data_IF_302811688299
#
_entry.id   IF_302811688299
#
_cell.length_a   1.000
_cell.length_b   1.000
_cell.length_c   1.000
_cell.angle_alpha   90.00
_cell.angle_beta   90.00
_cell.angle_gamma   90.00
#
_symmetry.space_group_name_H-M   'P 1'
#
loop_
_entity.id
_entity.type
_entity.pdbx_description
1 polymer ?
#
# COMPACT_ATOMS: atom_id res chain seq x y z
N UNK A 1 39.35 7.94 38.92
CA UNK A 1 37.62 7.00 38.63
C UNK A 1 38.63 6.03 37.12
N UNK A 2 38.76 4.79 37.53
CA UNK A 2 39.51 3.86 36.59
C UNK A 2 38.53 3.46 35.48
N UNK A 3 39.91 3.16 34.91
CA UNK A 3 38.93 2.82 33.16
C UNK A 3 38.06 1.56 33.47
N UNK A 4 38.43 0.52 34.60
CA UNK A 4 37.37 -0.51 34.56
C UNK A 4 35.84 -0.49 34.56
N UNK A 5 35.68 0.91 35.72
CA UNK A 5 34.55 1.34 35.76
C UNK A 5 33.99 1.91 35.07
N UNK A 6 34.30 2.66 33.80
CA UNK A 6 33.95 3.45 33.01
C UNK A 6 33.44 2.26 31.74
N UNK A 7 34.24 1.01 31.81
CA UNK A 7 34.01 0.30 30.73
C UNK A 7 32.58 -0.61 31.08
N UNK A 8 32.64 -1.04 32.39
CA UNK A 8 31.48 -1.38 33.54
C UNK A 8 30.33 -0.87 32.63
N UNK A 9 30.50 0.23 33.23
CA UNK A 9 29.49 1.41 32.87
C UNK A 9 28.79 1.50 31.62
N UNK A 10 29.61 1.78 30.71
CA UNK A 10 29.02 1.26 28.97
C UNK A 10 28.84 0.34 28.96
N UNK A 11 29.40 -0.86 29.30
CA UNK A 11 28.85 -2.32 28.91
C UNK A 11 27.26 -2.47 29.19
N UNK A 12 26.66 -2.42 30.58
CA UNK A 12 25.51 -2.18 31.22
C UNK A 12 24.49 -1.20 30.15
N UNK A 13 25.01 -0.12 29.53
CA UNK A 13 24.35 0.76 28.83
C UNK A 13 23.91 0.01 27.85
N UNK A 14 24.73 -0.31 27.20
CA UNK A 14 25.00 -1.46 26.34
C UNK A 14 24.02 -2.50 25.96
N UNK A 15 24.17 -3.03 27.07
CA UNK A 15 23.06 -4.06 27.47
C UNK A 15 21.17 -3.60 27.08
N UNK A 16 21.45 -2.93 28.13
CA UNK A 16 20.12 -2.20 28.16
C UNK A 16 19.49 -1.78 27.07
N UNK A 17 20.54 -1.16 26.00
CA UNK A 17 19.92 -0.24 24.59
C UNK A 17 19.90 -1.73 23.75
N UNK A 18 20.07 -2.47 24.33
CA UNK A 18 20.21 -4.09 23.55
C UNK A 18 18.82 -4.77 23.47
N UNK A 19 18.29 -4.67 24.80
CA UNK A 19 17.08 -5.45 25.29
C UNK A 19 16.00 -4.21 24.85
N UNK A 20 16.42 -3.21 25.06
CA UNK A 20 14.89 -2.46 24.43
C UNK A 20 14.95 -2.54 22.63
N UNK A 21 15.69 -2.59 22.52
CA UNK A 21 16.01 -2.67 20.80
C UNK A 21 15.40 -4.08 20.47
N UNK A 22 15.64 -5.54 21.48
CA UNK A 22 15.10 -6.54 21.03
C UNK A 22 13.64 -6.31 21.75
N UNK A 23 13.12 -6.00 22.39
CA UNK A 23 12.01 -5.62 22.38
C UNK A 23 10.83 -5.03 21.47
N UNK A 24 11.45 -3.85 21.21
CA UNK A 24 11.18 -2.98 19.63
C UNK A 24 11.10 -3.88 18.32
N UNK A 25 11.46 -4.80 18.58
CA UNK A 25 11.73 -4.93 16.94
C UNK A 25 10.82 -6.35 17.19
N UNK A 26 10.77 -7.26 18.11
CA UNK A 26 9.94 -8.17 18.57
C UNK A 26 8.22 -7.48 18.46
N UNK A 27 7.98 -6.24 18.01
CA UNK A 27 6.81 -5.72 18.43
C UNK A 27 6.46 -5.33 17.24
N UNK A 28 7.73 -4.82 16.65
CA UNK A 28 7.51 -4.68 15.08
C UNK A 28 7.42 -5.79 14.44
N UNK A 29 7.81 -6.58 14.64
CA UNK A 29 7.47 -7.87 13.72
C UNK A 29 6.42 -8.73 14.07
N UNK A 30 5.93 -8.56 15.45
CA UNK A 30 4.24 -8.98 15.40
C UNK A 30 3.63 -8.19 14.80
N UNK A 31 3.07 -6.82 15.10
CA UNK A 31 2.55 -6.28 14.58
C UNK A 31 2.66 -5.57 12.86
N UNK A 32 3.90 -5.85 12.00
CA UNK A 32 3.99 -5.36 11.11
C UNK A 32 2.77 -5.78 10.16
N UNK A 33 2.71 -6.92 9.65
CA UNK A 33 1.85 -7.75 8.78
C UNK A 33 0.40 -7.13 8.99
N UNK A 34 -0.24 -7.49 10.11
CA UNK A 34 -2.07 -7.18 10.62
C UNK A 34 -1.78 -5.48 10.48
N UNK A 35 -0.81 -4.79 10.73
CA UNK A 35 -1.20 -3.23 10.78
C UNK A 35 -1.20 -2.86 9.09
N UNK A 36 -0.40 -4.09 8.61
CA UNK A 36 -0.29 -3.34 6.96
C UNK A 36 -1.34 -4.13 6.14
N UNK A 37 -1.95 -4.80 6.81
CA UNK A 37 -2.66 -5.55 5.96
C UNK A 37 -4.11 -4.95 6.14
N UNK A 38 -4.65 -4.40 7.30
CA UNK A 38 -5.40 -3.37 7.82
C UNK A 38 -5.46 -2.07 7.10
N UNK A 39 -3.85 -1.89 7.04
CA UNK A 39 -4.21 0.18 6.60
C UNK A 39 -4.20 -0.09 4.83
N UNK A 40 -3.77 -1.46 4.07
CA UNK A 40 -4.47 -1.52 2.73
C UNK A 40 -5.63 -1.50 2.26
N UNK A 41 -6.22 -2.80 3.53
CA UNK A 41 -7.86 -2.64 3.41
C UNK A 41 -8.81 -1.40 3.67
N UNK A 42 -8.15 -0.51 4.44
CA UNK A 42 -8.64 0.43 4.71
C UNK A 42 -9.30 1.74 3.84
N UNK A 43 -7.46 1.59 3.12
CA UNK A 43 -7.47 2.55 1.72
C UNK A 43 -8.10 1.80 0.53
N UNK A 44 -8.49 0.76 0.18
CA UNK A 44 -9.20 0.21 -0.44
C UNK A 44 -10.21 0.20 -0.65
N UNK A 45 -11.23 0.09 0.69
CA UNK A 45 -12.67 0.18 0.85
C UNK A 45 -13.01 1.55 1.21
N UNK A 46 -11.98 2.51 1.36
CA UNK A 46 -12.40 3.94 1.22
C UNK A 46 -12.29 4.63 -0.30
N UNK A 47 -11.47 4.13 -1.01
CA UNK A 47 -11.08 4.87 -2.02
C UNK A 47 -11.94 4.03 -3.20
N UNK A 48 -12.04 2.77 -2.90
CA UNK A 48 -13.39 2.56 -3.57
C UNK A 48 -14.89 2.76 -3.17
N UNK A 49 -15.17 3.06 -1.66
CA UNK A 49 -16.50 3.85 -2.01
C UNK A 49 -16.65 5.07 -2.70
N UNK A 50 -15.41 5.73 -2.35
CA UNK A 50 -15.68 7.41 -2.88
C UNK A 50 -15.94 7.07 -4.62
N UNK A 51 -15.24 5.69 -5.18
CA UNK A 51 -15.61 6.00 -6.85
C UNK A 51 -16.97 5.01 -7.12
N UNK A 52 -17.83 4.58 -6.17
CA UNK A 52 -18.78 4.29 -6.01
C UNK A 52 -19.93 5.26 -5.50
N UNK A 53 -19.69 6.04 -4.83
CA UNK A 53 -20.69 7.33 -5.23
C UNK A 53 -20.19 8.79 -5.44
N UNK A 54 -19.33 8.34 -6.42
CA UNK A 54 -19.16 9.55 -7.68
C UNK A 54 -18.46 10.66 -6.79
N UNK A 55 -17.48 10.67 -6.09
CA UNK A 55 -16.85 11.74 -5.20
C UNK A 55 -15.51 11.34 -5.25
N UNK A 56 -14.81 10.12 -6.00
CA UNK A 56 -13.57 10.21 -5.75
C UNK A 56 -13.17 11.25 -6.71
N UNK A 57 -11.81 12.04 -6.19
CA UNK A 57 -10.82 13.13 -7.01
C UNK A 57 -10.08 11.92 -7.77
N UNK A 58 -9.68 10.23 -8.51
CA UNK A 58 -9.34 9.96 -9.40
C UNK A 58 -10.58 9.49 -10.13
N UNK A 59 -11.45 9.36 -10.21
CA UNK A 59 -12.52 9.30 -10.65
C UNK A 59 -12.48 10.20 -12.39
N UNK A 60 -11.91 11.60 -12.62
CA UNK A 60 -11.67 11.98 -13.98
C UNK A 60 -10.40 11.21 -14.59
N UNK A 61 -9.41 10.78 -13.66
CA UNK A 61 -7.99 10.40 -14.12
C UNK A 61 -8.21 8.86 -14.76
N UNK A 62 -9.13 7.97 -14.11
CA UNK A 62 -9.97 6.98 -14.05
C UNK A 62 -10.68 6.65 -15.90
N UNK A 63 -11.62 7.80 -15.57
CA UNK A 63 -12.28 7.81 -16.45
C UNK A 63 -11.68 8.37 -18.07
N UNK A 64 -10.50 9.40 -17.92
CA UNK A 64 -9.45 9.66 -18.84
C UNK A 64 -9.08 8.45 -19.93
N UNK A 65 -8.62 7.67 -19.25
CA UNK A 65 -7.78 5.89 -18.89
C UNK A 65 -8.67 5.38 -20.14
N UNK A 66 -9.85 5.09 -20.07
CA UNK A 66 -10.77 4.28 -20.30
C UNK A 66 -11.43 4.34 -21.42
N UNK A 67 -10.79 4.21 -22.89
CA UNK A 67 -11.13 4.35 -24.13
C UNK A 67 -12.36 3.16 -24.36
N UNK A 68 -12.45 2.01 -24.07
CA UNK A 68 -13.25 1.00 -24.41
C UNK A 68 -15.16 0.56 -23.86
N UNK A 69 -14.84 1.67 -22.35
CA UNK A 69 -16.23 1.19 -21.52
C UNK A 69 -16.36 3.00 -21.42
N UNK A 70 -17.74 2.69 -21.03
CA UNK A 70 -17.91 3.86 -20.91
C UNK A 70 -17.85 4.44 -19.10
N UNK A 71 -17.07 5.52 -19.12
CA UNK A 71 -16.42 5.77 -18.14
C UNK A 71 -17.44 5.99 -16.75
N UNK A 72 -18.59 6.43 -17.11
CA UNK A 72 -19.28 6.45 -15.65
C UNK A 72 -19.98 5.10 -15.67
N UNK A 73 -20.17 4.47 -15.87
CA UNK A 73 -20.16 2.52 -15.48
C UNK A 73 -18.96 2.41 -15.25
N UNK A 74 -17.93 2.73 -15.53
CA UNK A 74 -16.39 1.80 -15.24
C UNK A 74 -16.10 1.84 -14.21
N UNK A 75 -15.92 3.50 -13.99
CA UNK A 75 -15.58 4.38 -12.12
C UNK A 75 -15.93 3.63 -11.07
N UNK A 76 -17.55 3.23 -11.22
CA UNK A 76 -17.79 2.55 -9.89
C UNK A 76 -17.71 0.98 -9.97
N UNK A 77 -18.37 0.48 -10.80
CA UNK A 77 -17.60 -1.18 -11.19
C UNK A 77 -16.05 -0.99 -10.27
N UNK A 78 -15.27 -0.40 -10.62
CA UNK A 78 -13.70 -0.52 -10.70
C UNK A 78 -13.83 0.24 -8.94
N UNK A 79 -14.53 0.64 -8.67
CA UNK A 79 -14.53 1.20 -7.25
C UNK A 79 -15.35 -0.38 -6.45
N UNK A 80 -16.27 -0.81 -6.96
CA UNK A 80 -16.53 -2.00 -6.07
C UNK A 80 -16.11 -3.38 -6.05
N UNK A 81 -15.32 -3.38 -7.25
CA UNK A 81 -13.93 -3.83 -7.27
C UNK A 81 -12.73 -3.93 -6.22
N UNK A 82 -12.32 -2.66 -5.57
CA UNK A 82 -11.74 -2.18 -4.88
C UNK A 82 -11.95 -2.40 -3.60
N UNK A 83 -13.29 -1.90 -3.42
CA UNK A 83 -14.28 -2.37 -1.79
C UNK A 83 -13.89 -4.05 -1.77
N UNK A 84 -14.10 -4.96 -2.91
CA UNK A 84 -14.18 -6.59 -2.78
C UNK A 84 -12.19 -6.60 -2.41
N UNK A 85 -11.18 -5.94 -2.89
CA UNK A 85 -9.91 -6.15 -2.72
C UNK A 85 -9.69 -5.89 -0.92
N UNK A 86 -10.17 -4.65 -0.57
CA UNK A 86 -10.05 -4.28 0.61
C UNK A 86 -11.08 -5.47 1.49
N UNK A 87 -11.70 -5.88 1.81
CA UNK A 87 -12.48 -7.10 2.63
C UNK A 87 -12.15 -8.16 2.49
N UNK A 88 -11.80 -9.03 1.17
CA UNK A 88 -11.14 -10.07 0.93
C UNK A 88 -9.50 -10.15 1.85
N UNK A 89 -8.83 -8.86 1.80
CA UNK A 89 -7.79 -8.59 2.93
C UNK A 89 -7.88 -8.56 4.70
N UNK A 90 -8.93 -8.61 4.70
CA UNK A 90 -9.52 -8.58 6.02
C UNK A 90 -9.70 -9.89 6.81
N UNK A 91 -10.35 -10.54 5.62
CA UNK A 91 -10.83 -11.62 6.31
C UNK A 91 -9.73 -12.95 5.41
N UNK A 92 -9.32 -13.99 6.78
CA UNK A 92 -7.93 -14.53 6.63
C UNK A 92 -8.23 -15.34 5.65
N UNK A 93 -9.37 -16.58 5.11
CA UNK A 93 -9.30 -17.05 4.32
C UNK A 93 -9.13 -16.49 2.87
N UNK A 94 -9.94 -15.70 2.85
CA UNK A 94 -9.48 -14.48 1.28
C UNK A 94 -8.30 -13.90 1.12
N UNK A 95 -7.50 -13.57 1.41
CA UNK A 95 -6.16 -12.42 1.46
C UNK A 95 -5.73 -13.15 0.06
N UNK A 96 -5.47 -14.67 -0.07
CA UNK A 96 -4.86 -14.61 -1.35
C UNK A 96 -5.54 -13.91 -2.63
N UNK A 97 -7.22 -14.82 -2.30
CA UNK A 97 -8.08 -13.64 -3.11
C UNK A 97 -7.68 -12.25 -3.70
N UNK A 98 -8.16 -11.67 -2.11
CA UNK A 98 -7.56 -10.36 -2.47
C UNK A 98 -6.18 -9.11 -3.09
N UNK A 99 -5.20 -10.01 -2.65
CA UNK A 99 -3.67 -10.22 -3.16
C UNK A 99 -3.95 -10.61 -4.81
N UNK A 100 -4.29 -11.76 -5.08
CA UNK A 100 -4.83 -11.14 -6.68
C UNK A 100 -5.39 -10.82 -7.28
N UNK A 101 -6.26 -10.37 -6.86
CA UNK A 101 -7.39 -9.19 -7.77
C UNK A 101 -6.62 -7.82 -7.29
N UNK A 102 -6.09 -7.47 -6.44
CA UNK A 102 -5.09 -6.15 -6.34
C UNK A 102 -3.83 -6.30 -7.50
N UNK A 103 -3.45 -7.50 -7.43
CA UNK A 103 -2.09 -7.58 -8.84
C UNK A 103 -2.58 -7.61 -9.83
N UNK A 104 -4.10 -8.44 -10.29
CA UNK A 104 -4.93 -7.88 -11.86
C UNK A 104 -5.22 -6.60 -11.84
N UNK A 105 -5.35 -6.12 -10.75
CA UNK A 105 -5.89 -4.08 -11.33
C UNK A 105 -4.71 -3.38 -11.44
N UNK A 106 -3.19 -3.71 -10.72
CA UNK A 106 -1.85 -2.99 -11.15
C UNK A 106 -1.83 -2.39 -12.39
N UNK A 107 -1.90 -3.13 -13.41
CA UNK A 107 -1.67 -2.86 -14.71
C UNK A 107 -2.08 -1.52 -15.25
N UNK A 108 -3.40 -1.32 -14.81
CA UNK A 108 -4.39 -0.74 -14.99
C UNK A 108 -3.87 0.76 -14.51
N UNK A 109 -3.81 0.78 -13.17
CA UNK A 109 -3.48 1.41 -12.28
C UNK A 109 -2.09 2.57 -12.96
N UNK A 110 -1.43 1.36 -13.53
CA UNK A 110 0.29 2.43 -14.18
C UNK A 110 -0.43 2.73 -15.96
N UNK A 111 -1.22 2.48 -16.50
CA UNK A 111 -1.97 2.71 -17.87
C UNK A 111 -1.40 4.24 -18.00
N UNK A 112 -2.29 4.80 -17.14
CA UNK A 112 -2.05 6.63 -17.32
C UNK A 112 -0.51 6.97 -17.39
N UNK A 113 0.71 6.35 -17.13
CA UNK A 113 1.85 6.90 -17.65
C UNK A 113 2.65 6.80 -19.07
N UNK A 114 1.95 5.56 -19.22
CA UNK A 114 1.98 5.26 -20.77
C UNK A 114 0.87 5.78 -21.91
N UNK A 115 -0.40 6.03 -21.05
CA UNK A 115 -1.21 6.25 -22.22
C UNK A 115 -1.41 8.44 -22.41
N UNK A 116 -1.09 8.87 -20.75
CA UNK A 116 -1.32 10.57 -21.06
C UNK A 116 -0.35 11.03 -20.22
N UNK A 117 0.96 10.52 -20.34
CA UNK A 117 2.18 11.33 -19.66
C UNK A 117 2.21 13.09 -19.33
N UNK A 118 0.86 13.81 -20.33
CA UNK A 118 1.40 14.90 -19.70
C UNK A 118 -0.14 14.98 -18.54
N UNK A 119 -0.77 14.42 -18.21
CA UNK A 119 -1.18 14.18 -16.72
C UNK A 119 -0.13 13.81 -15.92
N UNK A 120 0.48 12.98 -16.24
CA UNK A 120 1.55 12.66 -15.31
C UNK A 120 2.49 13.42 -14.46
N UNK A 121 2.98 13.99 -15.67
CA UNK A 121 4.05 14.37 -15.40
C UNK A 121 3.93 16.16 -16.18
N UNK A 122 4.76 17.06 -14.60
CA UNK A 122 5.47 18.30 -15.24
C UNK A 122 6.44 18.63 -16.11
N UNK A 123 7.22 17.67 -15.94
CA UNK A 123 8.78 17.68 -16.72
C UNK A 123 8.88 16.21 -16.28
N UNK A 124 9.02 15.35 -17.27
CA UNK A 124 9.53 14.29 -18.05
C UNK A 124 10.76 13.68 -18.23
N UNK A 125 11.58 13.02 -17.10
CA UNK A 125 10.70 11.88 -16.93
C UNK A 125 10.33 11.83 -15.07
N UNK A 126 10.73 12.88 -14.44
CA UNK A 126 11.52 12.89 -12.96
C UNK A 126 9.88 13.85 -11.96
N UNK A 127 9.59 15.05 -12.86
CA UNK A 127 8.80 16.19 -12.47
C UNK A 127 7.40 15.52 -12.40
N UNK A 128 6.59 15.04 -11.22
CA UNK A 128 5.49 14.53 -11.50
C UNK A 128 4.45 15.58 -10.75
N UNK A 129 2.99 15.38 -11.55
CA UNK A 129 1.62 15.89 -11.18
C UNK A 129 1.41 14.86 -9.70
N UNK A 130 0.47 15.95 -9.07
CA UNK A 130 -0.25 15.35 -8.29
C UNK A 130 -0.93 13.79 -8.51
N UNK A 131 -1.51 13.87 -9.60
CA UNK A 131 -1.80 12.41 -9.79
C UNK A 131 -0.64 11.66 -10.48
N UNK A 132 0.48 12.01 -10.90
CA UNK A 132 1.15 10.64 -10.72
C UNK A 132 2.12 10.35 -9.94
N UNK A 133 2.13 11.69 -9.08
CA UNK A 133 2.26 10.73 -7.32
C UNK A 133 1.85 9.61 -6.84
N UNK A 134 -0.10 9.84 -6.64
CA UNK A 134 -1.12 8.85 -6.65
C UNK A 134 -0.57 7.49 -7.18
N UNK A 135 -0.03 7.47 -8.55
CA UNK A 135 0.43 6.28 -9.53
C UNK A 135 1.40 5.41 -8.78
N UNK A 136 2.36 6.87 -8.65
CA UNK A 136 3.65 5.98 -8.29
C UNK A 136 3.50 5.01 -6.75
N UNK A 137 2.70 6.09 -5.80
CA UNK A 137 2.64 5.58 -4.42
C UNK A 137 2.40 3.98 -4.28
N UNK A 138 1.75 3.76 -5.95
CA UNK A 138 1.06 2.14 -5.79
C UNK A 138 2.40 1.62 -5.53
N UNK A 139 3.32 1.34 -5.96
CA UNK A 139 4.50 0.87 -5.67
C UNK A 139 5.06 0.77 -4.34
N UNK A 140 4.24 1.49 -3.52
CA UNK A 140 4.22 1.01 -1.44
C UNK A 140 3.19 0.05 -1.62
N UNK A 141 1.94 0.10 -2.38
CA UNK A 141 0.82 -1.29 -2.23
C UNK A 141 1.88 -2.15 -2.75
N UNK A 142 2.30 -2.47 -3.81
CA UNK A 142 2.89 -3.65 -4.36
C UNK A 142 3.94 -4.39 -3.07
N UNK A 143 4.92 -3.55 -2.44
CA UNK A 143 5.46 -4.05 -1.41
C UNK A 143 4.86 -4.63 -0.49
N UNK A 144 4.03 -3.74 0.17
CA UNK A 144 3.13 -4.22 1.18
C UNK A 144 2.09 -5.82 1.20
N UNK A 145 1.83 -5.81 -0.39
CA UNK A 145 1.15 -6.90 -0.91
C UNK A 145 1.96 -8.46 -1.27
N UNK A 146 3.04 -7.90 -1.24
CA UNK A 146 4.15 -9.49 -1.58
C UNK A 146 4.48 -9.24 0.38
N UNK A 147 4.92 -8.57 1.08
CA UNK A 147 5.05 -8.90 2.62
C UNK A 147 3.76 -9.68 3.35
N UNK A 148 2.88 -8.95 2.98
CA UNK A 148 1.52 -9.64 2.66
C UNK A 148 1.36 -11.04 2.86
N UNK A 149 1.52 -11.28 1.67
CA UNK A 149 1.62 -12.78 0.95
C UNK A 149 2.53 -13.74 1.43
N UNK A 150 3.85 -13.22 1.54
CA UNK A 150 4.76 -14.14 2.12
C UNK A 150 4.55 -15.09 3.31
N UNK A 151 3.76 -14.05 4.04
CA UNK A 151 3.10 -14.99 5.46
C UNK A 151 1.70 -15.29 5.50
N UNK A 152 1.06 -15.55 4.37
CA UNK A 152 -0.26 -16.49 4.30
C UNK A 152 0.03 -18.01 4.45
N UNK A 153 1.02 -18.58 4.10
CA UNK A 153 1.50 -20.35 4.61
C UNK A 153 1.82 -19.86 5.73
N UNK A 154 2.53 -19.61 6.66
CA UNK A 154 2.50 -19.33 8.30
C UNK A 154 1.84 -19.57 8.90
N UNK A 155 0.55 -18.81 8.70
CA UNK A 155 -0.79 -18.64 9.19
C UNK A 155 -1.69 -19.48 9.33
#
# INVERSE_FOLDING_TARGET
MSTDSLRTSVASYREQFDELDDMIAAQMDRWSIPVLRVAIAVVFIWFGALKVFGISPAGELVASTVYIVDPATFVPILGIWEVVIGICLLYRPLIRLGIFLLFLQLPGTFLPIVLLPEVVFTSFPYGLTVEGQYIIKNLVIIGAALGIGGTVRDE
#
